data_IF_644006192495
#
_entry.id   IF_644006192495
#
_cell.length_a   1.000
_cell.length_b   1.000
_cell.length_c   1.000
_cell.angle_alpha   90.00
_cell.angle_beta   90.00
_cell.angle_gamma   90.00
#
_symmetry.space_group_name_H-M   'P 1'
#
loop_
_entity.id
_entity.type
_entity.pdbx_description
1 polymer ?
#
# COMPACT_ATOMS: atom_id res chain seq x y z
N UNK A 1 3.74 14.76 8.22
CA UNK A 1 4.52 13.02 8.36
C UNK A 1 4.29 12.31 7.40
N UNK A 2 5.54 11.80 6.67
CA UNK A 2 5.08 10.71 5.46
C UNK A 2 4.36 9.73 6.32
N UNK A 3 3.36 8.88 5.62
CA UNK A 3 2.91 7.51 5.98
C UNK A 3 3.44 6.80 5.73
N UNK A 4 3.29 5.97 6.82
CA UNK A 4 3.57 3.98 6.60
C UNK A 4 2.46 3.38 6.00
N UNK A 5 2.18 2.58 5.53
CA UNK A 5 1.86 1.77 4.78
C UNK A 5 2.27 -0.08 4.43
N UNK A 6 1.98 -0.65 4.95
CA UNK A 6 1.75 -2.06 5.16
C UNK A 6 0.99 -2.51 3.91
N UNK A 7 1.74 -3.53 2.72
CA UNK A 7 0.52 -4.57 1.74
C UNK A 7 1.03 -5.78 2.37
N UNK A 8 -0.18 -6.62 2.42
CA UNK A 8 0.20 -7.79 2.75
C UNK A 8 0.67 -8.94 1.52
N UNK A 9 1.16 -9.67 1.98
CA UNK A 9 1.78 -10.77 1.36
C UNK A 9 1.88 -12.36 2.28
N UNK A 10 0.57 -12.64 1.66
CA UNK A 10 0.14 -13.43 2.40
C UNK A 10 0.91 -15.05 2.65
N UNK A 11 1.67 -15.34 1.61
CA UNK A 11 2.37 -16.92 1.32
C UNK A 11 3.79 -16.17 2.02
N UNK A 12 4.23 -14.92 2.57
CA UNK A 12 5.57 -14.73 2.67
C UNK A 12 5.32 -14.95 4.55
N UNK A 13 3.83 -14.98 5.39
CA UNK A 13 3.74 -15.19 6.41
C UNK A 13 3.72 -16.62 6.54
N UNK A 14 5.41 -16.69 7.68
CA UNK A 14 5.21 -17.87 8.73
C UNK A 14 4.25 -18.40 9.49
N UNK A 15 3.45 -19.84 10.00
CA UNK A 15 2.51 -19.78 10.84
C UNK A 15 1.38 -19.24 10.87
N UNK A 16 0.51 -19.12 11.49
CA UNK A 16 -0.87 -18.52 11.65
C UNK A 16 -1.00 -17.13 10.90
N UNK A 17 -1.53 -16.86 9.68
CA UNK A 17 -2.25 -15.44 8.68
C UNK A 17 -2.88 -14.55 9.69
N UNK A 18 -3.89 -14.92 10.29
CA UNK A 18 -4.72 -14.14 10.99
C UNK A 18 -4.21 -13.26 12.40
N UNK A 19 -3.22 -14.21 13.36
CA UNK A 19 -2.85 -13.70 14.45
C UNK A 19 -1.72 -12.66 13.65
N UNK A 20 -1.18 -12.95 13.17
CA UNK A 20 0.57 -12.19 12.41
C UNK A 20 -0.09 -10.78 11.81
N UNK A 21 -1.30 -10.95 11.52
CA UNK A 21 -2.21 -9.51 10.72
C UNK A 21 -2.34 -8.64 11.82
N UNK A 22 -3.50 -9.18 12.64
CA UNK A 22 -3.65 -8.82 13.83
C UNK A 22 -2.50 -8.08 14.86
N UNK A 23 -1.12 -8.62 14.90
CA UNK A 23 0.10 -8.79 15.06
C UNK A 23 0.21 -7.33 14.71
N UNK A 24 0.51 -7.39 13.19
CA UNK A 24 0.75 -6.13 12.61
C UNK A 24 -0.21 -4.79 12.89
N UNK A 25 -1.22 -5.08 12.81
CA UNK A 25 -2.38 -3.66 12.63
C UNK A 25 -2.19 -3.38 14.41
N UNK A 26 -1.82 -3.84 15.57
CA UNK A 26 -1.43 -3.60 17.07
C UNK A 26 -0.04 -2.42 17.08
N UNK A 27 0.72 -2.89 16.01
CA UNK A 27 1.74 -1.67 15.95
C UNK A 27 1.42 -0.50 15.39
N UNK A 28 0.02 -0.31 14.47
CA UNK A 28 -0.42 1.68 14.61
C UNK A 28 0.49 1.56 13.18
N UNK A 29 0.47 1.07 11.75
CA UNK A 29 0.94 1.24 10.52
C UNK A 29 -0.19 2.83 10.40
N UNK A 30 -0.16 3.48 9.39
CA UNK A 30 -1.23 4.58 8.92
C UNK A 30 -2.26 3.90 7.89
N UNK A 31 -2.08 2.86 7.31
CA UNK A 31 -2.55 1.62 6.47
C UNK A 31 -2.03 0.85 5.84
N UNK A 32 -3.63 -0.23 5.95
CA UNK A 32 -2.69 -1.84 5.65
C UNK A 32 -3.91 -2.47 4.34
N UNK A 33 -3.10 -2.50 3.20
CA UNK A 33 -3.21 -2.89 1.79
C UNK A 33 -3.62 -4.42 2.23
N UNK A 34 -5.07 -5.00 2.49
CA UNK A 34 -5.07 -6.40 2.26
C UNK A 34 -5.31 -6.94 0.94
N UNK A 35 -3.73 -7.16 0.20
CA UNK A 35 -3.43 -8.25 -0.72
C UNK A 35 -3.86 -9.67 -0.75
N UNK A 36 -4.89 -9.82 -0.86
CA UNK A 36 -5.01 -11.96 -0.97
C UNK A 36 -5.28 -12.23 -2.17
N UNK A 37 -4.45 -12.18 -2.96
CA UNK A 37 -4.59 -12.67 -4.74
C UNK A 37 -5.20 -14.42 -4.63
N UNK A 38 -5.26 -14.88 -4.18
CA UNK A 38 -5.48 -16.65 -4.12
C UNK A 38 -6.34 -16.96 -3.58
N UNK A 39 -7.34 -15.68 -2.40
CA UNK A 39 -8.44 -16.05 -1.95
C UNK A 39 -9.96 -15.61 -2.80
N UNK A 40 -10.83 -16.86 -2.49
CA UNK A 40 -12.08 -16.06 -3.13
C UNK A 40 -12.42 -15.13 -2.65
N UNK A 41 -14.05 -14.14 -3.16
CA UNK A 41 -14.17 -12.80 -2.91
C UNK A 41 -15.04 -13.19 -1.22
N UNK A 42 -15.42 -14.42 -1.24
CA UNK A 42 -16.09 -14.67 -0.15
C UNK A 42 -15.31 -14.97 1.17
N UNK A 43 -14.24 -15.66 1.01
CA UNK A 43 -13.40 -15.96 1.83
C UNK A 43 -12.00 -14.57 2.17
N UNK A 44 -11.79 -13.63 0.77
CA UNK A 44 -11.20 -12.26 1.40
C UNK A 44 -12.29 -11.36 1.82
N UNK A 45 -13.92 -11.46 1.96
CA UNK A 45 -14.55 -10.87 2.85
C UNK A 45 -14.68 -10.82 3.96
N UNK A 46 -14.67 -12.60 4.25
CA UNK A 46 -14.56 -13.24 5.88
C UNK A 46 -13.21 -12.83 6.71
N UNK A 47 -12.09 -12.62 5.61
CA UNK A 47 -10.65 -12.21 6.36
C UNK A 47 -10.77 -10.91 6.45
N UNK A 48 -11.39 -9.98 5.57
CA UNK A 48 -11.46 -8.23 5.82
C UNK A 48 -12.06 -8.25 7.04
N UNK A 49 -13.81 -8.65 7.40
CA UNK A 49 -14.13 -8.58 8.23
C UNK A 49 -13.60 -9.18 9.79
N UNK A 50 -12.75 -9.95 9.87
CA UNK A 50 -11.75 -10.95 11.20
C UNK A 50 -10.69 -9.39 11.52
N UNK A 51 -10.59 -9.01 10.45
CA UNK A 51 -9.07 -7.58 10.57
C UNK A 51 -10.06 -6.66 10.86
N UNK A 52 -11.42 -6.19 10.53
CA UNK A 52 -11.97 -4.82 10.21
C UNK A 52 -11.54 -4.12 12.32
N UNK A 53 -12.46 -5.06 13.02
CA UNK A 53 -12.15 -4.62 14.50
C UNK A 53 -10.75 -4.04 14.95
N UNK A 54 -9.95 -4.61 14.85
CA UNK A 54 -8.37 -4.65 15.39
C UNK A 54 -7.72 -3.55 14.32
N UNK A 55 -8.40 -3.00 12.98
CA UNK A 55 -7.98 -1.85 12.41
C UNK A 55 -8.08 -1.02 12.72
N UNK A 56 -9.67 -0.78 13.21
CA UNK A 56 -10.66 0.10 13.80
C UNK A 56 -10.14 0.58 15.25
N UNK A 57 -9.59 -0.41 16.19
CA UNK A 57 -9.20 -0.26 17.65
C UNK A 57 -7.86 0.20 17.23
N UNK A 58 -6.80 -0.11 16.78
CA UNK A 58 -5.71 0.78 16.68
C UNK A 58 -5.04 2.08 15.22
N UNK A 59 -6.14 2.82 14.83
CA UNK A 59 -6.62 3.78 14.16
C UNK A 59 -5.81 3.29 12.61
N UNK A 60 -5.82 2.33 12.30
CA UNK A 60 -5.37 1.84 10.90
C UNK A 60 -6.12 2.26 9.61
N UNK A 61 -6.05 2.48 8.95
CA UNK A 61 -6.80 2.44 7.46
C UNK A 61 -7.08 1.40 6.93
N UNK A 62 -7.78 0.00 6.76
CA UNK A 62 -7.95 -0.91 5.60
C UNK A 62 -8.55 -0.71 4.66
N UNK A 63 -7.35 -0.74 4.10
CA UNK A 63 -7.76 -0.99 2.08
C UNK A 63 -7.63 -2.33 1.87
N UNK A 64 -9.01 -2.12 0.92
CA UNK A 64 -9.20 -3.54 0.18
C UNK A 64 -8.25 -3.29 -0.94
N UNK A 65 -7.64 -4.37 -1.71
CA UNK A 65 -6.79 -4.93 -2.82
C UNK A 65 -7.67 -5.47 -4.15
N UNK A 66 -7.92 -4.31 -5.42
CA UNK A 66 -8.95 -5.27 -6.26
C UNK A 66 -10.23 -6.01 -6.21
N UNK A 67 -10.44 -6.16 -5.00
CA UNK A 67 -11.94 -6.71 -4.74
C UNK A 67 -13.19 -5.44 -5.08
N UNK A 68 -13.21 -5.31 -5.74
CA UNK A 68 -14.55 -3.96 -5.98
C UNK A 68 -15.89 -4.20 -4.78
N UNK A 69 -16.07 -5.47 -5.70
CA UNK A 69 -17.57 -5.54 -4.56
C UNK A 69 -17.63 -5.53 -3.34
N UNK A 70 -16.03 -6.20 -2.52
CA UNK A 70 -15.84 -6.18 -1.12
C UNK A 70 -15.78 -4.90 -0.88
N UNK A 71 -14.99 -4.27 -1.84
CA UNK A 71 -14.95 -2.76 -1.01
C UNK A 71 -16.15 -2.14 -0.91
N UNK A 72 -17.41 -2.28 -1.75
CA UNK A 72 -18.14 -1.84 -2.13
C UNK A 72 -19.54 -2.27 -0.85
N UNK A 73 -19.49 -3.14 -0.64
CA UNK A 73 -20.36 -3.73 0.60
C UNK A 73 -19.44 -3.47 1.72
N UNK A 74 -18.93 -3.26 1.66
CA UNK A 74 -18.12 -2.84 3.02
C UNK A 74 -18.13 -1.36 3.82
N UNK A 75 -17.78 -0.65 2.70
CA UNK A 75 -17.76 0.75 2.64
C UNK A 75 -16.07 0.84 2.83
N UNK A 76 -15.20 0.31 2.05
CA UNK A 76 -14.02 0.38 2.62
C UNK A 76 -13.05 1.03 1.43
N UNK A 77 -11.86 1.77 1.34
CA UNK A 77 -11.26 2.24 0.38
C UNK A 77 -10.45 0.92 -0.21
N UNK A 78 -10.08 1.15 -1.56
CA UNK A 78 -9.83 0.14 -2.12
C UNK A 78 -8.46 0.83 -3.01
N UNK A 79 -7.91 0.32 -3.31
CA UNK A 79 -6.62 0.18 -4.20
C UNK A 79 -6.47 -0.97 -5.44
N UNK A 80 -6.13 0.02 -6.29
CA UNK A 80 -6.43 -0.96 -7.87
C UNK A 80 -5.50 -0.52 -9.09
N UNK A 81 -5.31 -1.20 -9.92
CA UNK A 81 -4.44 -1.11 -11.08
C UNK A 81 -4.55 -0.55 -11.67
N UNK A 82 -3.89 0.56 -12.36
CA UNK A 82 -4.04 1.77 -13.94
C UNK A 82 -4.88 1.27 -14.63
N UNK A 83 -4.64 -0.32 -15.34
CA UNK A 83 -6.03 -0.85 -16.20
C UNK A 83 -7.22 -0.92 -15.08
N UNK A 84 -7.33 -1.47 -14.20
CA UNK A 84 -8.62 -1.91 -13.72
C UNK A 84 -9.63 -0.24 -13.32
N UNK A 85 -8.47 0.49 -12.91
CA UNK A 85 -9.06 1.96 -12.87
C UNK A 85 -9.60 2.78 -14.04
N UNK A 86 -9.29 1.95 -15.71
CA UNK A 86 -10.04 2.57 -16.37
C UNK A 86 -11.45 1.58 -17.05
N UNK A 87 -11.31 0.52 -16.50
CA UNK A 87 -12.57 -0.67 -16.60
C UNK A 87 -13.54 -0.95 -15.82
N UNK A 88 -13.32 -0.73 -14.58
CA UNK A 88 -14.12 -0.82 -13.25
C UNK A 88 -14.62 0.37 -13.14
N UNK A 89 -16.34 0.21 -12.55
CA UNK A 89 -17.20 1.48 -11.72
C UNK A 89 -16.64 1.25 -10.82
N UNK A 90 -15.71 2.56 -10.45
CA UNK A 90 -15.54 2.86 -9.20
C UNK A 90 -16.85 3.92 -8.34
N UNK A 91 -17.12 4.14 -9.17
CA UNK A 91 -18.31 5.50 -8.21
C UNK A 91 -18.61 5.14 -6.62
N UNK A 92 -18.68 6.01 -6.03
CA UNK A 92 -18.90 6.19 -4.42
C UNK A 92 -17.80 5.22 -3.73
N UNK A 93 -16.61 4.95 -4.30
CA UNK A 93 -15.78 4.41 -3.81
C UNK A 93 -14.38 5.58 -3.28
N UNK A 94 -13.80 5.68 -2.63
CA UNK A 94 -12.78 6.17 -2.25
C UNK A 94 -11.87 5.22 -2.83
N UNK A 95 -10.93 5.99 -3.57
CA UNK A 95 -9.55 4.55 -4.23
C UNK A 95 -8.07 5.17 -4.51
N UNK A 96 -7.42 4.14 -4.72
CA UNK A 96 -6.17 4.67 -5.13
C UNK A 96 -5.65 4.01 -6.40
N UNK A 97 -4.89 4.09 -6.82
CA UNK A 97 -4.58 3.61 -8.23
C UNK A 97 -2.91 3.36 -8.28
N UNK A 98 -2.69 2.19 -8.82
CA UNK A 98 -1.08 2.09 -9.02
C UNK A 98 -0.67 2.28 -10.35
N UNK A 99 0.26 3.19 -10.29
CA UNK A 99 0.58 4.06 -12.08
C UNK A 99 2.51 3.68 -12.12
N UNK A 100 2.55 3.55 -13.38
CA UNK A 100 3.74 3.55 -13.69
C UNK A 100 4.30 4.81 -15.01
N UNK A 101 3.68 5.49 -15.13
CA UNK A 101 4.11 7.04 -16.09
C UNK A 101 3.37 8.16 -15.02
N UNK A 102 3.94 9.43 -15.39
CA UNK A 102 3.40 10.43 -15.53
C UNK A 102 1.85 10.84 -15.96
N UNK A 103 1.31 10.10 -17.12
CA UNK A 103 0.55 10.12 -17.76
C UNK A 103 -0.33 9.14 -17.14
N UNK A 104 -0.41 7.98 -16.58
CA UNK A 104 -1.20 6.96 -16.11
C UNK A 104 -1.64 7.79 -14.64
N UNK A 105 -0.61 8.71 -14.05
CA UNK A 105 -1.13 9.21 -12.90
C UNK A 105 -1.53 10.22 -13.25
N UNK A 106 -1.58 11.13 -14.35
CA UNK A 106 -2.94 12.62 -14.77
C UNK A 106 -3.93 11.89 -14.77
N UNK A 107 -3.67 10.89 -15.52
CA UNK A 107 -5.41 10.26 -16.40
C UNK A 107 -6.20 9.24 -14.68
N UNK A 108 -5.17 8.88 -13.53
CA UNK A 108 -5.79 8.22 -12.62
C UNK A 108 -6.35 9.60 -11.54
N UNK A 109 -5.55 10.79 -11.88
CA UNK A 109 -6.44 11.82 -10.69
C UNK A 109 -7.49 12.80 -11.52
N UNK A 110 -7.51 12.65 -13.29
CA UNK A 110 -8.78 12.80 -13.93
C UNK A 110 -9.95 12.11 -13.25
N UNK A 111 -9.70 10.95 -13.34
CA UNK A 111 -10.63 10.08 -12.65
C UNK A 111 -11.41 9.81 -11.52
N UNK A 112 -11.04 10.80 -10.92
CA UNK A 112 -11.44 11.09 -9.51
C UNK A 112 -10.23 10.31 -8.18
N UNK A 113 -9.52 9.38 -9.05
CA UNK A 113 -8.28 8.85 -7.90
C UNK A 113 -7.96 9.78 -6.42
N UNK A 114 -8.18 9.11 -5.08
CA UNK A 114 -7.87 10.18 -3.87
C UNK A 114 -5.86 9.72 -3.70
N UNK A 115 -5.42 8.70 -3.94
CA UNK A 115 -4.28 8.82 -3.98
C UNK A 115 -3.45 8.04 -5.18
N UNK A 116 -2.31 8.11 -5.45
CA UNK A 116 -1.71 7.36 -6.60
C UNK A 116 -0.11 6.37 -5.66
N UNK A 117 0.18 5.36 -6.37
CA UNK A 117 1.02 4.46 -5.90
C UNK A 117 2.14 4.58 -6.99
N UNK A 118 3.38 4.70 -6.96
CA UNK A 118 4.27 4.95 -8.13
C UNK A 118 5.31 3.61 -8.05
N UNK A 119 5.93 2.65 -8.46
CA UNK A 119 7.01 1.99 -8.15
C UNK A 119 6.90 0.65 -9.90
N UNK A 120 7.47 0.12 -9.51
CA UNK A 120 8.80 -0.47 -8.31
C UNK A 120 9.98 0.92 -8.56
N UNK A 121 10.05 1.22 -7.21
CA UNK A 121 11.45 2.44 -7.39
C UNK A 121 13.18 2.01 -7.21
N UNK A 122 13.48 0.32 -6.43
CA UNK A 122 14.70 -0.29 -6.21
C UNK A 122 14.39 -1.55 -6.76
N UNK A 123 15.26 -2.12 -7.13
CA UNK A 123 15.26 -3.38 -7.13
C UNK A 123 14.80 -4.26 -5.83
N UNK A 124 13.86 -5.43 -6.61
CA UNK A 124 13.22 -6.25 -5.40
C UNK A 124 13.02 -7.54 -6.29
N UNK A 125 12.58 -8.55 -5.05
CA UNK A 125 12.72 -9.98 -5.38
C UNK A 125 11.12 -10.03 -6.29
N UNK A 126 10.01 -9.17 -5.67
CA UNK A 126 8.69 -9.59 -6.40
C UNK A 126 8.87 -8.97 -7.84
N UNK A 127 10.06 -8.42 -8.78
CA UNK A 127 9.88 -8.07 -9.91
C UNK A 127 11.18 -8.34 -10.15
N UNK A 128 11.90 -9.32 -10.39
CA UNK A 128 13.07 -9.90 -10.44
C UNK A 128 13.06 -9.69 -12.12
N UNK A 129 14.49 -9.62 -12.63
CA UNK A 129 14.96 -8.89 -13.94
C UNK A 129 14.11 -7.81 -14.51
N UNK A 130 13.13 -7.25 -13.52
CA UNK A 130 12.94 -5.87 -14.19
C UNK A 130 13.39 -4.69 -13.64
N UNK A 131 13.85 -3.68 -14.43
CA UNK A 131 14.61 -2.64 -13.99
C UNK A 131 13.95 -1.56 -12.93
N UNK A 132 14.25 -1.13 -12.18
CA UNK A 132 13.42 -0.40 -11.34
C UNK A 132 13.24 1.24 -12.00
N UNK A 133 11.64 1.34 -11.94
CA UNK A 133 11.75 3.17 -12.39
C UNK A 133 12.17 4.35 -11.84
N UNK A 134 11.74 5.23 -12.81
CA UNK A 134 12.65 6.88 -12.87
C UNK A 134 12.25 7.03 -11.58
N UNK A 135 13.14 7.84 -10.95
CA UNK A 135 13.15 8.66 -9.59
C UNK A 135 12.63 10.02 -9.92
N UNK A 136 13.07 10.34 -10.98
CA UNK A 136 12.70 11.42 -12.16
C UNK A 136 11.49 12.00 -12.06
N UNK A 137 10.62 10.51 -12.08
CA UNK A 137 9.61 10.20 -12.60
C UNK A 137 8.21 10.52 -11.72
N UNK A 138 8.90 9.75 -10.26
CA UNK A 138 7.93 9.71 -8.77
C UNK A 138 8.27 10.87 -8.78
N UNK A 139 9.13 12.11 -8.72
CA UNK A 139 9.62 13.73 -8.52
C UNK A 139 8.31 14.19 -8.85
N UNK A 140 7.97 13.91 -10.37
CA UNK A 140 7.27 14.87 -11.22
C UNK A 140 5.64 13.98 -10.60
N UNK A 141 5.43 13.10 -9.93
CA UNK A 141 4.11 12.27 -9.96
C UNK A 141 3.55 13.18 -8.53
N UNK A 142 4.56 13.89 -7.46
CA UNK A 142 4.54 14.13 -6.30
C UNK A 142 4.06 15.11 -5.91
N UNK A 143 4.64 16.70 -7.55
CA UNK A 143 3.97 17.55 -7.70
C UNK A 143 2.40 17.74 -7.92
N UNK A 144 1.68 16.69 -8.13
CA UNK A 144 0.21 16.57 -8.43
C UNK A 144 -0.56 16.76 -6.65
N UNK A 145 -2.12 17.44 -7.18
CA UNK A 145 -2.76 17.73 -6.45
C UNK A 145 -3.37 16.83 -5.52
N UNK A 146 -2.54 15.53 -5.06
CA UNK A 146 -3.27 15.01 -4.27
C UNK A 146 -2.00 13.67 -3.81
N UNK A 147 -2.36 12.95 -2.92
CA UNK A 147 -0.49 11.82 -1.67
C UNK A 147 -0.80 11.20 -3.23
N UNK A 148 0.86 11.06 -2.98
CA UNK A 148 1.86 10.11 -4.14
C UNK A 148 2.70 9.13 -3.07
N UNK A 149 2.66 7.72 -3.24
CA UNK A 149 2.81 6.90 -2.04
C UNK A 149 4.51 5.97 -3.61
N UNK A 150 5.42 5.80 -3.00
CA UNK A 150 6.51 4.90 -3.62
C UNK A 150 6.26 3.43 -2.89
N UNK A 151 6.36 2.57 -3.75
CA UNK A 151 6.57 1.39 -3.61
C UNK A 151 7.44 0.96 -4.04
N UNK A 152 8.79 -0.62 -3.40
CA UNK A 152 9.00 -1.57 -4.69
C UNK A 152 10.25 -1.46 -4.30
N UNK A 153 11.14 -2.43 -3.55
CA UNK A 153 12.45 -2.71 -3.26
C UNK A 153 13.11 -1.52 -1.75
N UNK A 154 12.30 -0.40 -1.50
CA UNK A 154 12.25 0.55 -0.39
C UNK A 154 12.62 -0.11 0.87
N UNK A 155 13.89 0.76 1.50
CA UNK A 155 14.28 0.06 2.47
C UNK A 155 14.66 1.28 3.57
N UNK A 156 15.25 1.18 4.70
CA UNK A 156 15.44 2.33 5.66
C UNK A 156 16.55 2.77 5.01
N UNK A 157 17.66 1.95 4.35
CA UNK A 157 18.67 2.34 3.95
C UNK A 157 18.57 3.01 2.67
N UNK A 158 17.33 3.33 1.74
CA UNK A 158 17.20 3.79 0.74
C UNK A 158 16.39 4.71 0.24
N UNK A 159 15.71 4.55 1.11
CA UNK A 159 14.54 5.75 1.40
C UNK A 159 14.72 7.23 1.33
N UNK A 160 16.47 7.48 1.86
CA UNK A 160 16.49 8.50 1.90
C UNK A 160 16.91 9.24 0.34
N UNK A 161 16.93 8.67 -0.36
CA UNK A 161 16.80 8.89 -2.35
C UNK A 161 15.72 9.30 -2.81
N UNK A 162 14.22 9.22 -1.96
CA UNK A 162 13.59 9.38 -2.63
C UNK A 162 12.64 11.07 -2.11
N UNK A 163 12.08 11.08 -3.16
CA UNK A 163 11.39 12.77 -3.11
C UNK A 163 10.72 12.96 -1.59
N UNK A 164 11.34 14.16 -0.95
CA UNK A 164 10.86 14.45 0.00
C UNK A 164 8.90 14.66 0.26
N UNK A 165 9.07 15.28 -0.59
CA UNK A 165 7.38 15.88 -1.40
C UNK A 165 5.55 14.69 -1.17
N UNK A 166 7.06 12.91 -1.36
CA UNK A 166 6.51 12.01 -1.25
C UNK A 166 5.24 11.71 -0.33
N UNK A 167 4.02 11.68 -0.28
CA UNK A 167 3.00 11.10 1.29
C UNK A 167 3.94 9.90 2.28
N UNK A 168 4.32 9.39 1.40
CA UNK A 168 4.63 7.76 2.50
C UNK A 168 5.17 6.97 1.66
N UNK A 169 5.65 5.96 2.10
CA UNK A 169 6.13 4.50 1.81
C UNK A 169 5.38 3.30 1.72
N UNK A 170 4.75 2.25 0.64
CA UNK A 170 4.13 0.74 0.85
C UNK A 170 5.64 -0.67 1.40
N UNK A 171 5.22 -0.76 2.09
CA UNK A 171 6.46 -1.72 2.25
C UNK A 171 5.43 -3.18 2.30
N UNK A 172 5.91 -4.47 1.51
CA UNK A 172 5.22 -5.48 1.84
C UNK A 172 6.19 -6.66 1.68
N UNK A 173 6.67 -7.21 1.31
CA UNK A 173 7.29 -8.65 1.62
C UNK A 173 7.96 -8.75 2.80
N UNK A 174 8.91 -6.98 3.19
CA UNK A 174 9.92 -6.96 4.28
C UNK A 174 8.75 -7.05 5.55
N UNK A 175 7.37 -6.10 5.28
CA UNK A 175 6.42 -6.56 6.64
C UNK A 175 5.88 -7.87 7.11
N UNK A 176 5.97 -8.40 6.18
CA UNK A 176 5.12 -9.92 5.97
C UNK A 176 6.71 -11.23 7.14
N UNK A 177 7.33 -10.32 7.11
CA UNK A 177 8.79 -11.52 7.59
C UNK A 177 9.29 -11.69 8.77
N UNK A 178 8.56 -10.47 9.74
CA UNK A 178 9.41 -9.73 10.79
C UNK A 178 8.74 -10.74 11.61
N UNK A 179 9.73 -11.27 12.65
CA UNK A 179 9.73 -11.53 14.46
C UNK A 179 9.08 -10.75 15.25
N UNK A 180 9.77 -9.67 15.30
CA UNK A 180 9.20 -8.28 15.79
C UNK A 180 8.20 -7.53 15.07
N UNK A 181 7.26 -7.47 15.12
CA UNK A 181 6.93 -6.27 13.79
C UNK A 181 6.80 -5.10 14.65
N UNK A 182 6.82 -4.74 15.99
CA UNK A 182 6.35 -3.74 16.77
C UNK A 182 7.67 -3.01 16.54
N UNK A 183 9.37 -3.67 16.63
CA UNK A 183 10.35 -2.96 16.65
C UNK A 183 10.67 -2.47 15.19
N UNK A 184 10.14 -3.10 14.41
CA UNK A 184 10.25 -3.17 13.04
C UNK A 184 9.36 -1.82 12.14
N UNK A 185 8.83 -1.42 12.97
CA UNK A 185 7.49 -0.67 12.63
C UNK A 185 7.86 0.92 13.04
N UNK A 186 8.29 0.57 14.49
CA UNK A 186 9.26 1.53 15.18
C UNK A 186 10.33 2.48 14.26
N UNK A 187 11.11 1.40 13.86
CA UNK A 187 12.35 1.09 13.28
C UNK A 187 12.00 2.51 12.05
N UNK A 188 11.14 2.04 11.18
CA UNK A 188 10.71 2.43 10.02
C UNK A 188 10.03 3.84 10.37
N UNK A 189 9.14 4.39 11.48
CA UNK A 189 8.85 5.97 11.94
C UNK A 189 9.67 6.57 11.99
N UNK A 190 10.58 6.14 13.12
CA UNK A 190 11.94 6.68 13.28
C UNK A 190 12.58 7.27 11.70
N UNK A 191 12.73 6.78 11.28
CA UNK A 191 13.57 6.87 10.06
C UNK A 191 12.40 7.76 9.08
N UNK A 192 11.57 7.69 8.95
CA UNK A 192 10.85 8.46 7.84
C UNK A 192 10.71 9.97 9.01
N UNK A 193 10.82 9.98 9.93
CA UNK A 193 10.65 11.11 11.02
C UNK A 193 12.00 12.41 10.19
N UNK A 194 13.29 11.21 9.93
CA UNK A 194 14.31 12.30 9.45
C UNK A 194 14.32 12.82 8.40
N UNK A 195 13.42 12.15 7.55
CA UNK A 195 13.19 13.04 6.27
C UNK A 195 12.05 13.96 6.16
N UNK A 196 11.47 14.38 7.00
CA UNK A 196 10.44 15.64 7.17
C UNK A 196 11.26 17.01 8.22
#
# INVERSE_FOLDING_TARGET
MMQLTYVTELSAIVGEKLPYLKALLATSPDRLILRAKHLSEADYQSLTLELLPSSQAYGVTLIINHQVNVARALNLPIQVSFHTSQEADLSGLTFGVSVHSYEEGELARAKGASWLVYGHLFATSCKAGLAPRSIAVFEALTKLPLPVYGIGGIKMTNVHKLPKEMAGVYIMRDSMVQPDPLAFTKAWRDTLATLT
#
